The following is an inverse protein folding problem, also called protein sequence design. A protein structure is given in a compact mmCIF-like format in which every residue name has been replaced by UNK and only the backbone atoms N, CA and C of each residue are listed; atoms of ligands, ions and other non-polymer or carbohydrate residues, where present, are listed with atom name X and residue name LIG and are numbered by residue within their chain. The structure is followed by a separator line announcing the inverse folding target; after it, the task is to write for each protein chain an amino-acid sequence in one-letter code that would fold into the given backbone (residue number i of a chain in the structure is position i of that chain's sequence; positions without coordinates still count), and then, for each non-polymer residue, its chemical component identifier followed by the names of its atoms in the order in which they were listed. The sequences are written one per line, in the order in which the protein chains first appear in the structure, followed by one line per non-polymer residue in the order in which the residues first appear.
data_IF_939174428926
#
_entry.id   IF_939174428926
#
_cell.length_a   1.000
_cell.length_b   1.000
_cell.length_c   1.000
_cell.angle_alpha   90.00
_cell.angle_beta   90.00
_cell.angle_gamma   90.00
#
_symmetry.space_group_name_H-M   'P 1'
#
loop_
_entity.id
_entity.type
_entity.pdbx_description
1 polymer ?
#
# COMPACT_ATOMS: atom_id res chain seq x y z
N UNK A 1 -31.16 -13.37 0.90
CA UNK A 1 -29.93 -12.44 1.43
C UNK A 1 -28.71 -14.18 2.21
N UNK A 2 -28.08 -14.38 1.93
CA UNK A 2 -26.95 -14.78 2.42
C UNK A 2 -26.60 -14.88 3.92
N UNK A 3 -27.52 -16.51 4.57
CA UNK A 3 -27.33 -16.42 6.10
C UNK A 3 -26.38 -16.12 6.99
N UNK A 4 -25.49 -16.60 6.30
CA UNK A 4 -23.88 -16.40 7.14
C UNK A 4 -23.34 -14.90 6.95
N UNK A 5 -23.45 -13.97 6.03
CA UNK A 5 -23.26 -12.85 5.65
C UNK A 5 -24.61 -11.76 7.45
N UNK A 6 -25.61 -12.29 7.06
CA UNK A 6 -26.43 -12.10 8.08
C UNK A 6 -26.45 -12.11 9.90
N UNK A 7 -25.89 -12.88 10.12
CA UNK A 7 -25.41 -13.26 11.41
C UNK A 7 -24.56 -12.77 12.01
N UNK A 8 -23.14 -11.93 10.73
CA UNK A 8 -22.25 -11.59 10.66
C UNK A 8 -22.29 -9.96 11.07
N UNK A 9 -23.44 -9.24 10.22
CA UNK A 9 -24.29 -8.03 10.24
C UNK A 9 -24.72 -7.45 11.57
N UNK A 10 -25.62 -9.02 11.97
CA UNK A 10 -26.29 -8.41 13.55
C UNK A 10 -24.99 -8.82 14.63
N UNK A 11 -24.24 -8.85 14.50
CA UNK A 11 -23.30 -8.49 15.72
C UNK A 11 -22.63 -7.10 15.87
N UNK A 12 -22.92 -6.13 15.44
CA UNK A 12 -22.43 -4.86 15.52
C UNK A 12 -23.40 -4.04 15.26
N UNK A 13 -23.44 -3.42 16.35
CA UNK A 13 -24.11 -1.90 16.76
C UNK A 13 -24.43 -1.02 15.39
N UNK A 14 -25.73 -1.58 14.84
CA UNK A 14 -26.46 -0.65 13.76
C UNK A 14 -27.38 0.37 14.01
N UNK A 15 -28.13 1.04 13.46
CA UNK A 15 -29.20 2.00 13.53
C UNK A 15 -30.52 0.48 13.33
N UNK A 16 -31.01 0.94 14.16
CA UNK A 16 -32.48 -0.04 13.46
C UNK A 16 -33.06 -0.09 12.57
N UNK A 17 -33.54 -1.34 12.37
CA UNK A 17 -34.57 -1.16 11.14
C UNK A 17 -33.66 -1.94 9.85
N UNK A 18 -34.64 -2.10 8.82
CA UNK A 18 -33.88 -3.08 7.51
C UNK A 18 -32.53 -2.72 6.98
N UNK A 19 -31.89 -3.77 6.68
CA UNK A 19 -30.54 -3.64 5.98
C UNK A 19 -30.55 -4.25 4.61
N UNK A 20 -29.65 -4.44 4.49
CA UNK A 20 -29.09 -4.91 3.11
C UNK A 20 -27.48 -5.15 2.95
N UNK A 21 -27.25 -6.28 1.97
CA UNK A 21 -25.25 -5.80 2.03
C UNK A 21 -25.62 -7.02 0.89
N UNK A 22 -24.37 -6.28 -0.40
CA UNK A 22 -23.90 -6.76 -1.42
C UNK A 22 -22.70 -6.66 -1.68
N UNK A 23 -21.85 -7.92 -2.30
CA UNK A 23 -20.91 -7.34 -2.51
C UNK A 23 -20.00 -5.92 -2.94
N UNK A 24 -18.95 -5.52 -2.51
CA UNK A 24 -18.58 -4.15 -3.03
C UNK A 24 -17.43 -4.30 -3.09
N UNK A 25 -16.78 -3.23 -4.40
CA UNK A 25 -15.36 -3.04 -4.53
C UNK A 25 -14.80 -3.86 -5.61
N UNK A 26 -13.58 -3.67 -5.90
CA UNK A 26 -12.71 -4.95 -6.92
C UNK A 26 -11.17 -5.23 -6.12
N UNK A 27 -11.68 -5.09 -4.41
CA UNK A 27 -10.32 -5.45 -3.66
C UNK A 27 -10.27 -6.91 -4.15
N UNK A 28 -8.82 -7.77 -4.15
CA UNK A 28 -8.68 -9.19 -4.23
C UNK A 28 -8.28 -9.64 -2.72
N UNK A 29 -7.65 -9.21 -2.04
CA UNK A 29 -7.56 -9.97 -0.50
C UNK A 29 -8.43 -9.87 0.52
N UNK A 30 -9.72 -9.25 0.21
CA UNK A 30 -10.77 -9.35 1.60
C UNK A 30 -11.81 -9.91 0.88
N UNK A 31 -12.49 -10.03 1.46
CA UNK A 31 -14.16 -10.42 1.12
C UNK A 31 -15.29 -8.77 1.88
N UNK A 32 -15.22 -8.34 0.66
CA UNK A 32 -15.87 -6.74 1.16
C UNK A 32 -17.56 -6.52 0.75
N UNK A 33 -18.13 -5.92 1.54
CA UNK A 33 -20.05 -5.94 1.34
C UNK A 33 -19.85 -4.54 1.79
N UNK A 34 -20.91 -3.59 0.78
CA UNK A 34 -22.02 -2.44 1.26
C UNK A 34 -23.20 -2.93 1.94
N UNK A 35 -22.95 -2.52 2.98
CA UNK A 35 -23.97 -2.71 4.30
C UNK A 35 -24.81 -1.34 4.44
N UNK A 36 -26.42 -1.73 3.91
CA UNK A 36 -26.75 -0.15 3.96
C UNK A 36 -28.30 -0.56 5.27
N UNK A 37 -28.47 0.50 5.66
CA UNK A 37 -29.59 0.99 7.06
C UNK A 37 -30.34 2.01 6.59
N UNK A 38 -31.48 2.07 6.54
CA UNK A 38 -32.25 3.29 6.30
C UNK A 38 -31.02 4.40 5.03
N UNK A 39 -30.66 5.56 5.79
CA UNK A 39 -30.28 6.53 4.97
C UNK A 39 -28.10 6.15 5.16
N UNK A 40 -27.87 5.57 6.08
CA UNK A 40 -26.60 5.03 6.28
C UNK A 40 -26.32 3.94 5.89
N UNK A 41 -25.00 4.13 5.46
CA UNK A 41 -24.02 2.94 4.57
C UNK A 41 -22.74 2.38 4.92
N UNK A 42 -22.45 1.13 5.09
CA UNK A 42 -21.31 0.63 6.14
C UNK A 42 -20.32 -0.56 5.68
N UNK A 43 -18.94 -0.37 5.14
CA UNK A 43 -18.44 -1.05 4.83
C UNK A 43 -17.51 -2.45 5.49
N UNK A 44 -18.57 -3.67 5.25
CA UNK A 44 -17.91 -4.94 6.18
C UNK A 44 -17.20 -5.23 5.52
N UNK A 45 -16.10 -5.90 5.88
CA UNK A 45 -14.71 -6.60 5.31
C UNK A 45 -14.60 -8.04 6.15
N UNK A 46 -14.53 -9.38 5.80
CA UNK A 46 -13.69 -10.41 6.08
C UNK A 46 -12.20 -9.92 5.99
N UNK A 47 -12.02 -10.15 7.09
CA UNK A 47 -10.35 -10.48 6.86
C UNK A 47 -9.26 -11.49 6.50
N UNK A 48 -8.60 -11.25 5.47
CA UNK A 48 -7.72 -12.78 4.74
C UNK A 48 -6.84 -13.35 5.64
N UNK A 49 -7.16 -14.16 6.26
CA UNK A 49 -6.43 -15.21 7.65
C UNK A 49 -4.93 -15.82 6.36
N UNK A 50 -5.08 -16.21 5.21
CA UNK A 50 -4.19 -16.59 4.53
C UNK A 50 -2.85 -15.41 4.63
N UNK A 51 -3.30 -14.05 4.21
CA UNK A 51 -2.13 -13.01 3.68
C UNK A 51 -1.76 -12.51 5.50
N UNK A 52 -3.03 -12.26 6.26
CA UNK A 52 -2.69 -12.06 7.90
C UNK A 52 -3.13 -13.06 8.66
N UNK A 53 -1.85 -13.78 8.99
CA UNK A 53 -2.20 -15.27 9.84
C UNK A 53 -2.34 -14.69 11.40
N UNK A 54 -2.00 -13.11 12.03
CA UNK A 54 -2.76 -13.14 12.74
C UNK A 54 -3.60 -11.59 12.74
N UNK A 55 -5.03 -11.68 12.36
CA UNK A 55 -5.75 -10.56 12.36
C UNK A 55 -6.20 -9.66 13.05
N UNK A 56 -6.31 -10.81 14.40
CA UNK A 56 -5.99 -9.71 15.53
C UNK A 56 -5.04 -8.15 15.91
N UNK A 57 -3.87 -8.91 15.14
CA UNK A 57 -2.67 -7.79 15.30
C UNK A 57 -3.02 -6.55 14.50
N UNK A 58 -3.54 -6.81 13.14
CA UNK A 58 -3.90 -5.87 11.90
C UNK A 58 -5.20 -5.23 12.87
N UNK A 59 -6.07 -5.78 13.58
CA UNK A 59 -7.33 -4.71 14.23
C UNK A 59 -6.43 -3.90 15.12
N UNK A 60 -5.36 -4.41 16.05
CA UNK A 60 -5.41 -3.38 16.76
C UNK A 60 -4.30 -2.22 16.54
N UNK A 61 -3.53 -3.16 15.35
CA UNK A 61 -2.60 -0.97 14.37
C UNK A 61 -3.78 -0.76 14.25
N UNK A 62 -4.96 -1.36 13.40
CA UNK A 62 -5.75 0.07 12.49
C UNK A 62 -6.68 0.47 13.49
N UNK A 63 -7.43 -0.03 15.13
CA UNK A 63 -7.96 0.44 15.68
C UNK A 63 -6.85 1.70 16.85
N UNK A 64 -5.63 1.86 16.80
CA UNK A 64 -4.66 2.81 17.50
C UNK A 64 -4.51 3.95 16.25
N UNK A 65 -4.20 3.37 15.09
CA UNK A 65 -3.84 4.11 14.17
C UNK A 65 -5.01 5.40 13.97
N UNK A 66 -6.14 4.32 13.75
CA UNK A 66 -7.09 5.41 13.49
C UNK A 66 -7.60 6.56 15.18
N UNK A 67 -7.38 6.03 15.83
CA UNK A 67 -7.63 6.53 17.21
C UNK A 67 -6.68 7.84 17.16
N UNK A 68 -5.25 7.63 16.78
CA UNK A 68 -4.40 8.78 16.75
C UNK A 68 -4.59 9.61 15.31
N UNK A 69 -5.25 9.16 14.35
CA UNK A 69 -5.76 10.32 13.26
C UNK A 69 -6.56 10.74 13.41
N UNK A 70 -7.58 10.59 14.52
CA UNK A 70 -8.92 11.41 14.35
C UNK A 70 -8.23 12.22 15.90
N UNK A 71 -7.58 12.32 16.64
CA UNK A 71 -6.80 13.18 17.94
C UNK A 71 -6.50 14.24 16.94
N UNK A 72 -5.45 14.00 15.80
CA UNK A 72 -4.96 14.86 14.86
C UNK A 72 -5.94 15.77 14.19
N UNK A 73 -6.67 15.44 13.26
CA UNK A 73 -7.49 15.64 12.43
C UNK A 73 -8.48 16.93 12.97
N UNK A 74 -9.16 16.75 14.34
CA UNK A 74 -9.46 17.23 15.47
C UNK A 74 -8.76 18.94 15.46
N UNK A 75 -7.58 18.56 15.69
CA UNK A 75 -6.41 19.36 16.36
C UNK A 75 -6.37 20.21 15.53
N UNK A 76 -6.20 19.95 14.13
CA UNK A 76 -6.32 20.59 12.46
C UNK A 76 -7.57 21.05 12.39
N UNK A 77 -8.44 20.96 13.08
CA UNK A 77 -9.92 21.62 12.49
C UNK A 77 -10.61 20.77 11.45
N UNK A 78 -9.93 19.48 11.41
CA UNK A 78 -10.83 18.84 10.34
C UNK A 78 -11.94 17.70 10.69
N UNK A 79 -12.43 16.96 10.26
CA UNK A 79 -13.60 16.09 10.12
C UNK A 79 -13.28 14.82 10.17
N UNK A 80 -13.15 14.04 11.44
CA UNK A 80 -12.35 13.10 11.66
C UNK A 80 -13.73 12.08 11.34
N UNK A 81 -14.79 12.27 11.17
CA UNK A 81 -15.73 11.20 10.28
C UNK A 81 -15.18 11.21 9.19
N UNK A 82 -15.04 12.37 8.40
CA UNK A 82 -14.66 12.02 6.79
C UNK A 82 -13.12 11.70 6.67
N UNK A 83 -11.98 12.21 7.76
CA UNK A 83 -10.83 12.36 6.90
C UNK A 83 -10.15 10.94 7.73
N UNK A 84 -10.58 10.13 8.34
CA UNK A 84 -10.25 8.70 8.75
C UNK A 84 -11.15 7.84 8.77
N UNK A 85 -11.00 6.46 8.73
CA UNK A 85 -11.88 5.34 8.65
C UNK A 85 -12.28 5.21 10.50
N UNK A 86 -13.91 4.99 10.59
CA UNK A 86 -14.32 4.89 11.75
C UNK A 86 -14.45 3.52 11.93
N UNK A 87 -14.38 2.84 12.68
CA UNK A 87 -14.68 1.32 12.77
C UNK A 87 -15.97 1.62 14.19
N UNK A 88 -16.99 0.25 13.54
CA UNK A 88 -18.07 0.26 14.27
C UNK A 88 -18.00 -0.59 15.18
N UNK A 89 -18.38 -0.43 16.20
CA UNK A 89 -18.46 -1.29 17.51
C UNK A 89 -19.16 -2.45 17.14
N UNK A 90 -19.12 -3.58 17.75
CA UNK A 90 -20.44 -4.73 18.18
C UNK A 90 -20.89 -4.39 19.39
N UNK A 91 -21.88 -5.03 19.60
CA UNK A 91 -23.19 -4.88 20.83
C UNK A 91 -22.20 -5.06 22.18
N UNK A 92 -20.63 -5.93 22.28
CA UNK A 92 -20.10 -6.32 23.08
C UNK A 92 -18.79 -5.61 23.42
N UNK A 93 -19.05 -4.03 22.24
CA UNK A 93 -17.62 -3.09 21.88
C UNK A 93 -16.62 -3.34 21.80
N UNK A 94 -16.45 -4.29 20.95
CA UNK A 94 -15.58 -4.31 20.13
C UNK A 94 -15.35 -3.96 19.30
N UNK A 95 -14.17 -3.84 18.08
CA UNK A 95 -14.07 -3.66 16.75
C UNK A 95 -14.44 -4.36 15.54
N UNK A 96 -14.17 -5.77 15.64
CA UNK A 96 -14.44 -6.82 15.31
C UNK A 96 -15.11 -8.21 15.84
N UNK A 97 -15.40 -8.98 15.29
CA UNK A 97 -15.93 -10.25 15.40
C UNK A 97 -15.52 -11.25 15.02
N UNK A 98 -15.69 -12.65 15.09
CA UNK A 98 -15.87 -13.99 14.33
C UNK A 98 -17.15 -14.49 13.09
N UNK A 99 -16.85 -15.17 12.17
CA UNK A 99 -17.83 -15.95 12.14
C UNK A 99 -17.92 -17.31 12.68
N UNK A 100 -19.14 -18.26 12.35
CA UNK A 100 -18.75 -19.48 12.28
C UNK A 100 -17.81 -20.54 12.52
N UNK A 101 -17.02 -20.14 11.28
CA UNK A 101 -15.99 -20.96 10.54
C UNK A 101 -14.10 -20.33 11.31
N UNK A 102 -15.04 -19.16 11.78
CA UNK A 102 -13.47 -18.85 12.61
C UNK A 102 -13.07 -17.44 11.59
N UNK A 103 -13.33 -16.90 10.98
CA UNK A 103 -12.89 -15.52 10.06
C UNK A 103 -13.66 -14.48 10.86
N UNK A 104 -12.02 -13.90 10.64
CA UNK A 104 -12.45 -12.59 11.24
C UNK A 104 -13.47 -11.33 10.57
N UNK A 105 -14.23 -10.53 11.11
CA UNK A 105 -14.99 -9.60 10.44
C UNK A 105 -14.88 -8.16 10.84
N UNK A 106 -14.88 -7.23 10.51
CA UNK A 106 -14.66 -5.52 10.86
C UNK A 106 -16.04 -5.17 9.75
N UNK A 107 -15.98 -3.64 10.53
CA UNK A 107 -17.45 -3.14 9.82
C UNK A 107 -16.61 -1.59 9.94
N UNK A 108 -16.51 -0.44 8.92
CA UNK A 108 -16.51 0.53 8.59
C UNK A 108 -17.43 1.69 8.36
N UNK A 109 -17.26 2.46 9.15
CA UNK A 109 -18.45 3.44 8.14
C UNK A 109 -18.06 4.36 7.11
N UNK A 110 -19.07 4.23 6.66
CA UNK A 110 -18.82 4.32 4.97
C UNK A 110 -18.47 6.11 4.59
N UNK A 111 -17.53 6.00 3.92
CA UNK A 111 -16.97 8.00 3.53
C UNK A 111 -17.55 8.25 2.68
N UNK A 112 -19.27 8.93 2.85
CA UNK A 112 -19.53 9.58 1.98
C UNK A 112 -19.14 10.92 0.80
N UNK A 113 -20.01 10.89 -0.25
CA UNK A 113 -19.58 11.75 -1.26
C UNK A 113 -18.05 11.62 -1.72
N UNK A 114 -17.90 10.74 -1.72
CA UNK A 114 -16.27 10.37 -2.65
C UNK A 114 -16.46 8.99 -3.70
N UNK A 115 -15.33 9.67 -4.21
CA UNK A 115 -14.62 8.75 -5.21
C UNK A 115 -13.45 8.24 -5.32
N UNK A 116 -13.07 6.95 -5.23
CA UNK A 116 -11.78 6.58 -5.72
C UNK A 116 -11.40 6.24 -7.43
N UNK A 117 -9.78 5.97 -7.09
CA UNK A 117 -9.15 5.90 -8.89
C UNK A 117 -8.28 5.03 -9.49
N UNK A 118 -8.84 3.89 -9.69
CA UNK A 118 -7.58 2.73 -9.80
C UNK A 118 -6.09 2.85 -10.47
N UNK A 119 -6.35 3.92 -11.26
CA UNK A 119 -4.76 3.98 -12.14
C UNK A 119 -5.09 6.40 -11.77
N UNK A 120 -3.97 6.84 -11.84
CA UNK A 120 -3.71 8.29 -12.20
C UNK A 120 -3.56 8.34 -13.64
N UNK A 121 -4.41 9.00 -14.74
CA UNK A 121 -4.62 9.20 -15.84
C UNK A 121 -3.75 10.63 -16.17
N UNK A 122 -3.73 11.48 -14.97
CA UNK A 122 -3.02 12.71 -15.16
C UNK A 122 -1.70 13.29 -13.78
N UNK A 123 -0.95 13.90 -13.89
CA UNK A 123 -0.02 14.36 -13.11
C UNK A 123 -0.55 15.22 -12.45
N UNK A 124 -1.74 15.70 -12.13
CA UNK A 124 -2.61 16.75 -11.37
C UNK A 124 -3.54 15.91 -10.80
N UNK A 125 -3.84 14.57 -10.88
CA UNK A 125 -4.78 13.59 -10.29
C UNK A 125 -3.66 12.55 -9.04
N UNK A 126 -1.98 12.46 -9.74
CA UNK A 126 -1.32 12.06 -9.40
C UNK A 126 -0.38 12.75 -7.80
N UNK A 127 -1.00 13.97 -8.01
CA UNK A 127 -0.30 15.09 -7.06
C UNK A 127 -0.90 14.98 -5.41
N UNK A 128 -2.45 14.96 -6.09
CA UNK A 128 -3.20 14.71 -4.93
C UNK A 128 -3.24 13.42 -4.01
N UNK A 129 -3.02 12.07 -4.61
CA UNK A 129 -2.49 11.07 -4.15
C UNK A 129 -1.47 11.38 -3.29
N UNK A 130 -0.05 12.00 -3.96
CA UNK A 130 1.03 12.53 -3.23
C UNK A 130 0.42 13.18 -1.76
N UNK A 131 -0.70 14.49 -2.16
CA UNK A 131 -0.97 14.75 -0.69
C UNK A 131 -1.88 14.62 0.32
N UNK A 132 -2.10 13.33 -0.02
CA UNK A 132 -3.28 12.70 0.66
C UNK A 132 -2.49 11.61 1.67
N UNK A 133 -1.31 10.61 0.87
CA UNK A 133 0.07 10.10 1.67
C UNK A 133 1.06 10.88 2.44
N UNK A 134 1.16 12.24 1.74
CA UNK A 134 2.33 13.12 2.49
C UNK A 134 0.80 13.49 3.72
N UNK A 135 -0.11 13.85 3.89
CA UNK A 135 -0.67 14.44 4.92
C UNK A 135 -0.55 13.27 6.02
N UNK A 136 -0.90 11.54 5.61
CA UNK A 136 -0.97 10.55 6.20
C UNK A 136 0.42 10.62 6.73
N UNK A 137 1.58 10.43 6.38
CA UNK A 137 2.73 10.37 7.53
C UNK A 137 3.30 11.72 7.63
N UNK A 138 2.86 12.99 7.77
CA UNK A 138 2.34 14.07 8.66
C UNK A 138 2.14 13.51 10.16
N UNK A 139 0.66 13.66 9.91
CA UNK A 139 -0.17 13.58 10.86
C UNK A 139 -0.25 12.06 12.03
N UNK A 140 1.01 11.22 11.31
CA UNK A 140 1.52 9.97 11.99
C UNK A 140 3.09 9.96 12.49
N UNK A 141 3.81 11.39 12.39
CA UNK A 141 4.63 11.99 12.74
C UNK A 141 4.86 11.82 14.24
N UNK A 142 4.14 11.65 15.06
CA UNK A 142 4.00 11.76 16.60
C UNK A 142 3.94 10.59 17.27
N UNK A 143 3.37 9.09 16.10
CA UNK A 143 3.05 8.30 16.48
C UNK A 143 4.45 6.84 16.97
N UNK A 144 4.43 6.45 18.48
CA UNK A 144 5.25 5.48 18.32
C UNK A 144 4.91 4.16 17.32
N UNK A 145 6.05 4.21 16.45
CA UNK A 145 5.50 3.43 15.21
C UNK A 145 6.68 1.71 15.47
N UNK A 146 7.35 1.53 16.38
CA UNK A 146 7.81 0.25 16.66
C UNK A 146 7.07 -0.20 17.51
N UNK A 147 5.67 0.73 18.25
CA UNK A 147 4.74 -0.14 18.94
C UNK A 147 3.81 -0.36 18.17
N UNK A 148 3.40 -0.71 16.82
CA UNK A 148 2.85 -1.68 15.93
C UNK A 148 3.26 -2.94 15.96
N UNK A 149 2.53 -3.95 15.33
CA UNK A 149 2.87 -5.24 15.13
C UNK A 149 3.34 -5.13 13.48
N UNK A 150 3.63 -5.99 13.24
CA UNK A 150 4.43 -6.47 11.67
C UNK A 150 3.76 -7.39 11.42
N UNK A 151 2.44 -6.79 10.53
CA UNK A 151 1.52 -7.88 10.93
C UNK A 151 1.75 -8.74 9.20
N UNK A 152 2.70 -8.38 8.68
CA UNK A 152 3.04 -9.30 7.15
C UNK A 152 4.75 -9.29 7.35
N UNK A 153 5.37 -10.22 7.74
CA UNK A 153 6.82 -10.34 8.12
C UNK A 153 7.90 -9.53 7.14
N UNK A 154 8.40 -9.15 7.41
CA UNK A 154 9.55 -8.23 6.69
C UNK A 154 8.95 -7.87 5.09
N UNK A 155 7.88 -7.09 5.20
CA UNK A 155 7.21 -6.76 3.99
C UNK A 155 7.34 -6.08 3.14
N UNK A 156 8.55 -5.06 3.37
CA UNK A 156 9.63 -4.30 2.50
C UNK A 156 11.15 -4.23 3.54
N UNK A 157 11.28 -5.05 3.51
CA UNK A 157 12.79 -6.25 4.12
C UNK A 157 13.46 -6.36 2.74
N UNK A 158 13.95 -5.33 1.47
CA UNK A 158 14.46 -5.59 0.71
C UNK A 158 15.65 -6.57 0.50
N UNK A 159 16.31 -6.41 1.67
CA UNK A 159 17.50 -7.56 1.71
C UNK A 159 16.93 -9.08 1.53
N UNK A 160 15.93 -9.19 2.59
CA UNK A 160 15.04 -10.58 2.71
C UNK A 160 14.80 -11.02 1.55
N UNK A 161 13.67 -10.01 0.95
CA UNK A 161 12.97 -10.28 -0.34
C UNK A 161 13.91 -10.42 -1.45
N UNK A 162 15.56 -9.92 -1.27
CA UNK A 162 16.63 -10.82 -2.17
C UNK A 162 17.08 -11.98 -1.94
N UNK A 163 17.54 -12.59 -0.48
CA UNK A 163 17.71 -13.81 -0.08
C UNK A 163 16.78 -14.74 -0.61
N UNK A 164 15.31 -14.44 -0.20
CA UNK A 164 13.71 -15.14 -0.86
C UNK A 164 14.13 -15.92 -2.39
N UNK A 165 14.34 -14.96 -3.35
CA UNK A 165 14.82 -14.82 -4.84
C UNK A 165 15.92 -15.72 -4.62
N UNK A 166 17.01 -15.42 -3.86
CA UNK A 166 18.77 -16.42 -4.08
C UNK A 166 17.84 -18.38 -3.61
N UNK A 167 16.72 -18.17 -2.71
CA UNK A 167 16.34 -19.68 -2.35
C UNK A 167 15.02 -19.57 -3.33
N UNK A 168 14.75 -19.17 -3.98
CA UNK A 168 13.83 -19.74 -4.80
C UNK A 168 14.77 -20.26 -6.32
N UNK A 169 15.85 -19.60 -6.68
CA UNK A 169 17.30 -19.56 -7.94
C UNK A 169 17.56 -21.12 -7.26
N UNK A 170 17.62 -21.19 -6.20
CA UNK A 170 18.75 -22.72 -5.76
C UNK A 170 17.40 -23.75 -5.42
N UNK A 171 16.18 -23.29 -5.43
CA UNK A 171 15.27 -24.86 -5.28
C UNK A 171 14.89 -24.98 -6.26
N UNK A 172 14.68 -23.76 -7.73
CA UNK A 172 14.03 -24.13 -8.70
C UNK A 172 12.81 -25.67 -9.03
N UNK A 173 11.95 -25.06 -8.00
CA UNK A 173 10.73 -25.83 -7.54
C UNK A 173 9.44 -26.42 -9.11
N UNK A 174 9.65 -25.12 -9.88
CA UNK A 174 8.86 -24.98 -11.36
C UNK A 174 9.69 -25.86 -12.49
N UNK A 175 11.30 -25.69 -12.08
CA UNK A 175 12.04 -26.32 -13.01
C UNK A 175 12.11 -24.97 -14.17
N UNK A 176 11.89 -23.76 -14.03
CA UNK A 176 11.80 -22.51 -14.93
C UNK A 176 13.40 -21.72 -15.33
N UNK A 177 14.20 -22.37 -14.32
CA UNK A 177 15.31 -21.39 -14.18
C UNK A 177 16.13 -20.99 -15.15
N UNK A 178 15.97 -22.05 -16.35
CA UNK A 178 16.66 -21.85 -17.47
C UNK A 178 16.02 -20.93 -18.19
N UNK A 179 15.18 -20.42 -18.01
CA UNK A 179 14.17 -19.56 -19.21
C UNK A 179 14.02 -17.79 -18.55
N UNK A 180 15.23 -17.84 -17.54
CA UNK A 180 15.03 -16.41 -16.85
C UNK A 180 16.31 -15.96 -16.03
N UNK A 181 17.68 -16.52 -16.76
CA UNK A 181 18.71 -16.38 -16.73
C UNK A 181 19.23 -14.98 -16.37
N UNK A 182 18.88 -14.01 -17.53
CA UNK A 182 18.46 -12.66 -17.74
C UNK A 182 18.29 -11.93 -16.34
N UNK A 183 17.10 -12.07 -16.24
CA UNK A 183 16.41 -11.68 -15.10
C UNK A 183 16.76 -11.70 -13.41
N UNK A 184 17.68 -13.23 -13.88
CA UNK A 184 18.49 -13.19 -12.24
C UNK A 184 19.77 -12.58 -12.33
N UNK A 185 20.62 -12.42 -13.43
CA UNK A 185 21.64 -11.68 -13.59
C UNK A 185 21.74 -10.11 -13.46
N UNK A 186 20.21 -9.45 -13.37
CA UNK A 186 20.05 -8.17 -13.27
C UNK A 186 19.63 -8.11 -11.94
N UNK A 187 19.24 -9.13 -11.30
CA UNK A 187 18.98 -8.79 -9.79
C UNK A 187 20.14 -8.83 -9.00
N UNK A 188 21.36 -9.52 -9.60
CA UNK A 188 22.65 -9.38 -9.15
C UNK A 188 23.27 -8.47 -8.91
N UNK A 189 22.83 -7.50 -10.05
CA UNK A 189 23.78 -6.22 -9.81
C UNK A 189 23.64 -5.16 -8.33
N UNK A 190 22.16 -5.32 -8.11
CA UNK A 190 21.67 -4.92 -6.93
C UNK A 190 22.28 -5.40 -5.92
N UNK A 191 22.07 -6.50 -5.51
CA UNK A 191 22.82 -7.09 -4.52
C UNK A 191 23.51 -6.31 -3.22
N UNK A 192 24.17 -5.29 -3.49
CA UNK A 192 24.81 -4.24 -2.09
C UNK A 192 23.64 -3.13 -2.01
N UNK A 193 22.73 -2.92 -3.22
CA UNK A 193 22.26 -1.69 -3.18
C UNK A 193 21.08 -2.31 -2.26
N UNK A 194 20.47 -3.56 -2.08
CA UNK A 194 18.93 -3.77 -2.04
C UNK A 194 18.95 -3.34 -0.03
N UNK A 195 20.62 -2.99 0.42
CA UNK A 195 20.34 -2.89 1.72
C UNK A 195 20.31 -1.57 1.98
N UNK A 196 20.21 -0.76 1.25
CA UNK A 196 20.69 0.90 1.17
C UNK A 196 19.82 1.66 2.20
N UNK A 197 18.38 1.25 2.34
CA UNK A 197 17.44 1.96 3.36
C UNK A 197 17.68 1.56 4.57
N UNK A 198 17.99 -0.20 4.90
CA UNK A 198 18.08 -0.61 6.42
C UNK A 198 19.13 -0.21 6.66
N UNK A 199 20.52 -0.07 6.21
CA UNK A 199 21.56 0.68 6.46
C UNK A 199 21.45 1.99 7.10
N UNK A 200 20.92 2.87 6.23
CA UNK A 200 20.82 4.21 6.67
C UNK A 200 19.79 3.74 7.84
N UNK A 201 18.71 3.14 8.25
CA UNK A 201 17.99 3.35 9.10
C UNK A 201 18.64 2.93 10.34
N UNK A 202 19.78 1.72 10.32
CA UNK A 202 20.45 0.56 11.39
C UNK A 202 21.54 2.27 11.80
N UNK A 203 21.89 2.81 10.48
CA UNK A 203 22.80 4.06 11.04
C UNK A 203 22.09 5.08 11.79
N UNK A 204 21.34 5.34 12.08
CA UNK A 204 20.16 5.83 12.60
C UNK A 204 20.20 7.38 11.97
N UNK A 205 20.65 7.62 10.15
CA UNK A 205 20.51 8.16 9.54
C UNK A 205 18.77 9.09 9.27
N UNK A 206 18.30 7.89 9.23
CA UNK A 206 16.76 7.57 9.37
C UNK A 206 15.91 7.10 10.09
N UNK A 207 14.51 7.45 10.87
CA UNK A 207 13.69 7.02 11.73
C UNK A 207 13.00 5.82 10.83
N UNK A 208 12.67 4.79 11.98
CA UNK A 208 11.28 4.21 11.82
C UNK A 208 9.69 5.10 11.68
N UNK A 209 9.31 4.82 10.98
CA UNK A 209 7.86 5.53 11.01
C UNK A 209 6.51 4.60 11.34
N UNK A 210 5.58 5.39 11.23
CA UNK A 210 4.34 4.17 10.74
C UNK A 210 4.22 4.43 9.05
N UNK A 211 4.07 3.62 8.71
CA UNK A 211 4.20 3.25 7.08
C UNK A 211 2.43 2.45 6.67
N UNK A 212 2.20 2.93 5.63
CA UNK A 212 0.90 2.11 4.84
C UNK A 212 0.85 1.01 4.52
N UNK A 213 2.37 1.56 3.27
CA UNK A 213 2.78 -0.28 2.74
C UNK A 213 2.12 -0.24 1.96
N UNK A 214 0.97 0.41 1.03
CA UNK A 214 -0.02 -0.33 -0.04
C UNK A 214 -0.47 0.85 -0.51
N UNK A 215 0.32 2.40 -1.13
CA UNK A 215 0.24 3.37 -1.64
C UNK A 215 -0.52 3.75 -2.53
N UNK A 216 -1.30 3.02 -3.51
CA UNK A 216 -1.89 2.60 -4.33
C UNK A 216 -2.81 3.94 -4.20
N UNK A 217 -3.22 4.54 -5.23
CA UNK A 217 -4.52 5.40 -5.63
C UNK A 217 -5.36 5.46 -5.31
N UNK A 218 -5.66 3.84 -5.47
CA UNK A 218 -7.27 3.25 -4.96
C UNK A 218 -7.70 3.58 -3.94
N UNK A 219 -6.54 3.39 -2.94
CA UNK A 219 -6.78 3.64 -1.74
C UNK A 219 -6.70 4.86 -1.04
N UNK A 220 -6.85 6.09 -2.20
CA UNK A 220 -7.45 7.74 -2.02
C UNK A 220 -8.93 7.87 -1.91
N UNK A 221 -9.60 8.38 -0.85
CA UNK A 221 -10.86 8.84 -0.91
C UNK A 221 -10.63 9.84 -1.58
N UNK A 222 -11.37 10.57 -2.52
CA UNK A 222 -11.22 11.90 -3.40
C UNK A 222 -12.43 12.14 -3.05
N UNK A 223 -13.35 13.50 -2.32
CA UNK A 223 -14.25 14.25 -2.48
C UNK A 223 -14.75 14.64 -3.82
N UNK A 224 -16.29 14.13 -3.88
CA UNK A 224 -16.54 14.78 -5.35
C UNK A 224 -16.28 15.81 -5.84
N UNK A 225 -16.50 16.71 -4.74
CA UNK A 225 -17.11 17.82 -5.07
C UNK A 225 -15.62 19.12 -5.80
N UNK A 226 -14.79 18.93 -4.67
CA UNK A 226 -13.20 19.06 -4.44
C UNK A 226 -12.67 18.64 -5.38
N UNK A 227 -12.89 17.39 -5.81
CA UNK A 227 -11.41 16.58 -5.98
C UNK A 227 -10.18 16.19 -4.88
N UNK A 228 -10.18 17.27 -3.90
CA UNK A 228 -8.80 16.80 -2.91
C UNK A 228 -9.04 15.49 -2.51
N UNK A 229 -7.82 15.19 -1.79
CA UNK A 229 -8.07 14.00 -0.74
C UNK A 229 -8.59 13.69 0.20
N UNK A 230 -9.64 13.03 0.71
CA UNK A 230 -10.15 13.13 2.52
C UNK A 230 -9.68 11.76 2.98
N UNK A 231 -9.83 10.28 2.71
CA UNK A 231 -9.40 9.92 3.58
C UNK A 231 -8.22 8.82 2.78
N UNK A 232 -7.39 8.27 3.37
CA UNK A 232 -6.69 6.84 3.46
C UNK A 232 -6.93 5.82 4.32
N UNK A 233 -7.54 4.98 3.07
CA UNK A 233 -8.06 3.47 3.32
C UNK A 233 -7.12 2.15 3.20
N UNK A 234 -7.95 0.76 3.93
CA UNK A 234 -6.89 -0.02 3.60
C UNK A 234 -5.52 -0.15 4.28
N UNK A 235 -6.36 -0.26 5.70
CA UNK A 235 -5.31 -0.15 6.73
C UNK A 235 -4.54 -1.05 6.54
N UNK A 236 -4.54 -2.28 6.06
CA UNK A 236 -4.47 -3.71 7.14
C UNK A 236 -2.78 -4.04 6.80
N UNK A 237 -2.30 -3.33 6.16
CA UNK A 237 -0.90 -3.35 6.11
C UNK A 237 0.07 -2.14 6.85
N UNK A 238 -0.72 -1.22 7.43
CA UNK A 238 -0.31 -0.44 8.43
C UNK A 238 0.81 -0.94 9.47
N UNK A 239 1.84 -0.72 9.42
CA UNK A 239 3.39 -1.15 10.48
C UNK A 239 3.97 -0.48 10.40
N UNK A 240 5.22 -0.82 11.45
CA UNK A 240 6.51 0.10 11.26
C UNK A 240 7.10 0.46 9.68
N UNK A 241 7.99 1.30 9.45
CA UNK A 241 8.94 1.10 8.40
C UNK A 241 9.29 2.67 7.57
N UNK A 242 9.96 2.67 6.37
CA UNK A 242 10.25 3.74 6.06
C UNK A 242 9.80 4.57 5.33
N UNK A 243 9.55 6.41 5.64
CA UNK A 243 8.97 6.56 4.47
C UNK A 243 8.84 6.82 3.10
N UNK A 244 10.32 6.27 2.94
CA UNK A 244 10.52 5.84 1.43
C UNK A 244 9.98 4.71 1.00
N UNK A 245 9.02 3.93 1.94
CA UNK A 245 8.40 2.57 1.25
C UNK A 245 7.05 3.24 0.74
N UNK A 246 6.42 4.26 1.52
CA UNK A 246 5.18 4.61 1.13
C UNK A 246 5.37 5.49 -0.30
N UNK A 247 6.47 6.47 -0.54
CA UNK A 247 6.60 7.12 -1.36
C UNK A 247 6.68 6.22 -2.75
N UNK A 248 7.59 4.88 -2.26
CA UNK A 248 8.37 3.99 -3.66
C UNK A 248 7.18 3.57 -4.02
N UNK A 249 6.16 3.19 -3.49
CA UNK A 249 5.42 2.21 -3.76
C UNK A 249 4.25 2.59 -4.78
N UNK A 250 3.95 4.23 -4.25
CA UNK A 250 3.31 5.02 -4.88
C UNK A 250 3.85 5.10 -6.26
N UNK A 251 5.20 5.43 -6.36
CA UNK A 251 5.81 5.66 -7.53
C UNK A 251 6.34 4.52 -8.48
N UNK A 252 6.00 3.71 -8.10
CA UNK A 252 6.24 2.22 -8.78
C UNK A 252 4.75 1.68 -9.40
N UNK A 253 3.96 2.36 -9.41
CA UNK A 253 2.66 1.75 -9.66
C UNK A 253 2.03 3.19 -10.36
N UNK A 254 2.15 4.42 -9.95
CA UNK A 254 1.32 5.51 -10.46
C UNK A 254 2.83 6.18 -11.78
N UNK A 255 3.93 6.30 -11.62
CA UNK A 255 4.76 6.69 -12.76
C UNK A 255 4.96 5.99 -13.31
N UNK A 256 4.70 4.84 -13.88
CA UNK A 256 5.19 3.92 -14.91
C UNK A 256 3.96 4.01 -16.28
N UNK A 257 3.99 4.43 -17.90
CA UNK A 257 2.99 4.35 -18.86
C UNK A 257 2.78 3.53 -18.85
N UNK A 258 2.43 2.29 -18.55
CA UNK A 258 1.86 0.60 -18.87
C UNK A 258 1.43 -0.12 -17.83
N UNK A 259 1.22 -0.93 -17.88
CA UNK A 259 0.07 -1.74 -16.80
C UNK A 259 1.24 -2.42 -16.49
N UNK A 260 1.21 -3.21 -15.02
CA UNK A 260 2.18 -4.25 -14.51
C UNK A 260 2.68 -5.25 -15.06
N UNK A 261 1.42 -5.88 -15.91
CA UNK A 261 2.04 -7.29 -16.28
C UNK A 261 1.81 -7.03 -18.34
N UNK A 262 2.37 -5.56 -18.81
CA UNK A 262 2.74 -5.42 -20.26
C UNK A 262 4.11 -6.09 -20.29
N UNK A 263 3.67 -6.95 -21.85
CA UNK A 263 4.34 -8.02 -22.20
C UNK A 263 5.63 -7.20 -23.44
N UNK A 264 5.03 -6.17 -23.89
CA UNK A 264 5.71 -5.31 -24.56
C UNK A 264 6.22 -4.23 -23.77
N UNK A 265 7.93 -4.45 -23.31
CA UNK A 265 8.74 -3.75 -22.85
C UNK A 265 9.29 -1.86 -23.66
N UNK A 266 9.20 -2.34 -24.97
CA UNK A 266 8.94 -1.13 -25.24
C UNK A 266 8.22 -0.08 -24.97
N UNK A 267 6.97 -0.23 -24.53
CA UNK A 267 5.47 0.55 -23.63
C UNK A 267 5.84 0.94 -22.65
N UNK A 268 6.73 0.05 -21.95
CA UNK A 268 7.11 0.41 -20.24
C UNK A 268 8.32 1.51 -20.20
N UNK A 269 7.96 2.96 -20.11
CA UNK A 269 8.83 3.73 -19.39
C UNK A 269 8.74 4.47 -18.11
N UNK A 270 9.55 5.25 -17.72
CA UNK A 270 9.66 6.04 -16.12
C UNK A 270 8.74 7.25 -16.33
N UNK A 271 8.07 7.86 -16.03
CA UNK A 271 7.06 9.29 -16.34
C UNK A 271 7.83 10.23 -15.26
N UNK A 272 8.45 10.80 -15.93
CA UNK A 272 9.50 11.94 -14.98
C UNK A 272 7.96 13.10 -14.57
N UNK A 273 6.99 13.45 -15.16
CA UNK A 273 6.23 14.31 -14.92
C UNK A 273 5.01 13.91 -13.69
N UNK A 274 4.49 12.27 -14.03
CA UNK A 274 4.31 11.70 -12.77
C UNK A 274 4.71 11.71 -11.58
N UNK A 275 6.06 11.49 -11.67
CA UNK A 275 6.80 11.67 -10.40
C UNK A 275 6.85 12.95 -9.98
N UNK A 276 7.56 13.62 -10.45
CA UNK A 276 7.14 15.29 -10.00
C UNK A 276 6.14 15.78 -9.86
N UNK A 277 4.60 15.41 -9.76
CA UNK A 277 3.51 15.76 -9.30
C UNK A 277 3.10 14.67 -8.32
N UNK A 278 3.88 13.81 -8.09
CA UNK A 278 3.42 12.80 -6.78
C UNK A 278 4.38 13.82 -5.58
N UNK A 279 5.97 13.62 -6.08
CA UNK A 279 7.19 14.63 -5.51
C UNK A 279 6.52 15.74 -4.80
N UNK A 280 5.82 16.82 -5.27
CA UNK A 280 5.95 17.99 -4.91
C UNK A 280 4.23 17.93 -4.07
N UNK A 281 3.29 17.08 -4.13
CA UNK A 281 2.26 16.68 -3.30
C UNK A 281 2.74 16.19 -2.43
N UNK A 282 3.66 14.92 -2.03
CA UNK A 282 3.89 14.11 -0.79
C UNK A 282 4.58 15.58 -0.07
N UNK A 283 5.55 15.86 -0.84
CA UNK A 283 6.67 16.95 0.13
C UNK A 283 5.83 17.96 0.54
N UNK A 284 5.40 18.92 0.13
CA UNK A 284 3.65 19.73 0.39
C UNK A 284 3.44 19.59 1.85
N UNK A 285 3.06 18.09 1.88
CA UNK A 285 2.55 17.97 2.99
C UNK A 285 3.43 17.28 4.19
N UNK A 286 4.22 15.99 3.98
CA UNK A 286 5.29 15.88 4.79
C UNK A 286 6.33 16.51 4.92
N UNK A 287 6.99 17.37 3.71
CA UNK A 287 8.02 17.92 4.20
C UNK A 287 8.84 18.19 5.08
N UNK A 288 8.15 19.25 6.10
CA UNK A 288 8.89 19.61 7.29
C UNK A 288 8.92 18.55 8.05
N UNK A 289 8.27 17.47 8.44
CA UNK A 289 8.05 16.22 9.26
C UNK A 289 9.22 15.46 8.73
N UNK A 290 9.63 15.27 7.62
CA UNK A 290 11.15 14.61 7.29
C UNK A 290 11.98 15.11 7.56
N UNK A 291 12.84 13.99 7.58
CA UNK A 291 14.19 14.41 7.70
C UNK A 291 14.97 14.84 6.57
N UNK A 292 16.02 15.51 6.90
CA UNK A 292 16.72 15.76 5.24
C UNK A 292 17.28 14.65 4.14
N UNK A 293 17.84 13.17 5.58
CA UNK A 293 18.36 12.39 4.95
C UNK A 293 17.44 11.39 4.33
N UNK A 294 16.08 11.78 4.84
CA UNK A 294 14.43 11.21 4.53
C UNK A 294 14.32 11.33 2.87
N UNK A 295 14.43 12.76 3.09
CA UNK A 295 13.78 13.38 1.53
C UNK A 295 14.94 12.98 0.63
N UNK A 296 16.36 13.19 0.87
CA UNK A 296 17.11 12.69 0.09
C UNK A 296 16.83 11.43 -0.71
N UNK A 297 16.65 10.31 0.33
CA UNK A 297 16.57 8.86 0.00
C UNK A 297 15.07 8.52 -0.96
N UNK A 298 14.26 9.01 -1.54
CA UNK A 298 13.12 9.34 -1.79
C UNK A 298 13.37 8.35 -3.30
N UNK A 299 13.87 9.05 -3.94
CA UNK A 299 14.09 8.28 -4.97
C UNK A 299 14.77 6.89 -4.91
N UNK A 300 15.76 6.67 -4.15
CA UNK A 300 16.13 5.03 -3.59
C UNK A 300 15.01 4.14 -3.40
N UNK A 301 14.32 5.02 -2.57
CA UNK A 301 12.46 3.92 -2.27
C UNK A 301 11.94 3.79 -3.75
N UNK A 302 11.90 4.48 -4.05
CA UNK A 302 11.13 4.30 -5.61
C UNK A 302 11.89 3.42 -6.34
N UNK A 303 12.88 3.49 -6.39
CA UNK A 303 13.51 2.32 -6.86
C UNK A 303 14.47 0.88 -6.05
N UNK A 304 13.73 1.17 -5.42
CA UNK A 304 14.18 -0.27 -4.16
C UNK A 304 12.61 -1.26 -4.38
N UNK A 305 11.51 0.14 -4.12
CA UNK A 305 10.03 -0.75 -4.04
C UNK A 305 10.01 -1.42 -5.63
N UNK A 306 10.47 -1.05 -6.48
CA UNK A 306 10.07 -1.26 -8.03
C UNK A 306 10.94 -2.73 -8.20
N UNK A 307 12.14 -2.37 -7.58
CA UNK A 307 13.05 -3.77 -7.62
C UNK A 307 12.61 -5.11 -7.08
N UNK A 308 12.14 -4.79 -5.69
CA UNK A 308 11.51 -5.78 -4.37
C UNK A 308 10.22 -5.97 -5.17
N UNK A 309 9.54 -5.36 -6.12
CA UNK A 309 8.60 -6.09 -6.18
C UNK A 309 8.38 -6.94 -7.64
N UNK A 310 9.26 -6.61 -8.49
CA UNK A 310 10.19 -7.37 -9.37
C UNK A 310 10.79 -8.30 -9.10
N UNK A 311 11.49 -8.57 -7.93
CA UNK A 311 11.93 -9.52 -7.28
C UNK A 311 11.03 -10.75 -7.02
N UNK A 312 10.32 -10.53 -6.03
CA UNK A 312 9.23 -11.22 -5.53
C UNK A 312 8.20 -12.21 -6.24
N UNK A 313 8.11 -11.29 -7.76
CA UNK A 313 7.05 -11.79 -9.06
C UNK A 313 8.45 -13.01 -9.38
N UNK A 314 9.63 -12.73 -10.00
CA UNK A 314 10.59 -13.71 -10.46
C UNK A 314 10.66 -14.86 -9.65
N UNK A 315 10.33 -14.58 -8.08
CA UNK A 315 10.83 -15.71 -7.07
C UNK A 315 9.36 -16.79 -6.90
N UNK A 316 8.11 -15.82 -7.24
CA UNK A 316 6.71 -16.80 -7.15
C UNK A 316 7.14 -17.31 -8.46
N UNK A 317 7.44 -16.63 -9.91
CA UNK A 317 7.32 -17.88 -10.94
C UNK A 317 8.18 -18.99 -11.08
N UNK A 318 9.45 -18.57 -10.24
CA UNK A 318 10.23 -19.90 -9.80
C UNK A 318 9.96 -21.07 -9.12
N UNK A 319 8.72 -20.35 -7.70
CA UNK A 319 8.21 -21.23 -7.44
C UNK A 319 6.77 -21.94 -7.84
N UNK A 320 6.35 -21.48 -8.99
CA UNK A 320 5.37 -22.28 -9.66
C UNK A 320 4.08 -21.47 -9.65
N UNK A 321 3.93 -19.91 -9.36
CA UNK A 321 3.22 -19.54 -9.59
C UNK A 321 2.10 -19.36 -8.02
N UNK A 322 2.89 -19.57 -7.07
CA UNK A 322 1.40 -20.01 -5.67
C UNK A 322 1.24 -18.64 -4.80
N UNK A 323 1.74 -17.70 -4.64
CA UNK A 323 1.71 -16.61 -4.55
C UNK A 323 0.53 -15.35 -4.51
N UNK A 324 1.32 -14.76 -6.21
CA UNK A 324 0.44 -14.00 -6.84
C UNK A 324 -0.59 -15.12 -7.73
N UNK A 325 -2.05 -13.89 -7.83
CA UNK A 325 -3.16 -14.83 -8.74
C UNK A 325 -2.53 -14.22 -10.31
N UNK A 326 -2.43 -15.76 -10.64
CA UNK A 326 -2.27 -15.46 -12.44
C UNK A 326 -3.29 -15.80 -12.97
N UNK A 327 -3.23 -15.20 -14.71
CA UNK A 327 -4.23 -15.71 -15.70
C UNK A 327 -3.97 -15.94 -16.62
N UNK A 328 -2.40 -15.97 -16.94
CA UNK A 328 -2.08 -16.99 -17.93
C UNK A 328 -0.83 -17.54 -17.59
N UNK A 329 -0.08 -18.46 -18.54
CA UNK A 329 1.38 -18.55 -18.53
C UNK A 329 2.31 -17.26 -18.19
N UNK A 330 3.30 -17.43 -17.59
CA UNK A 330 4.60 -16.14 -17.68
C UNK A 330 3.75 -15.07 -17.14
N UNK A 331 2.70 -14.99 -16.61
CA UNK A 331 2.38 -13.43 -15.56
C UNK A 331 2.95 -12.80 -14.90
N UNK A 332 3.61 -13.75 -13.68
CA UNK A 332 4.64 -13.30 -12.70
C UNK A 332 5.94 -12.93 -13.52
N UNK A 333 6.17 -13.50 -14.69
CA UNK A 333 7.16 -13.40 -15.52
C UNK A 333 6.99 -12.33 -16.39
N UNK A 334 6.47 -11.57 -17.02
CA UNK A 334 6.09 -10.80 -17.27
C UNK A 334 5.66 -9.85 -16.54
N UNK A 335 5.16 -9.50 -15.12
CA UNK A 335 5.54 -8.31 -14.11
C UNK A 335 6.73 -8.37 -13.61
N UNK A 336 7.47 -9.80 -13.78
CA UNK A 336 8.85 -9.17 -13.25
C UNK A 336 9.65 -8.64 -14.25
N UNK A 337 9.34 -8.81 -15.34
CA UNK A 337 10.18 -7.83 -16.84
C UNK A 337 9.89 -6.24 -16.55
N UNK A 338 8.27 -6.01 -16.44
CA UNK A 338 8.05 -4.90 -16.55
C UNK A 338 8.93 -4.06 -15.19
N UNK A 339 8.50 -4.51 -13.85
CA UNK A 339 9.53 -4.20 -12.79
C UNK A 339 10.94 -3.64 -13.12
N UNK A 340 11.72 -4.67 -13.74
CA UNK A 340 13.24 -4.71 -13.73
C UNK A 340 13.27 -3.44 -15.04
N UNK A 341 12.48 -3.39 -16.11
CA UNK A 341 12.57 -2.50 -17.14
C UNK A 341 12.02 -1.08 -16.51
N UNK A 342 11.36 -1.14 -15.48
CA UNK A 342 11.21 0.25 -14.98
C UNK A 342 12.14 0.93 -13.85
N UNK A 343 13.06 -0.21 -12.99
CA UNK A 343 14.04 -0.02 -12.61
C UNK A 343 14.77 0.73 -13.39
N UNK A 344 14.98 0.81 -14.78
CA UNK A 344 16.33 0.66 -15.99
C UNK A 344 15.91 1.98 -16.19
N UNK A 345 15.10 2.78 -16.51
CA UNK A 345 14.11 3.41 -16.68
C UNK A 345 14.38 4.94 -15.43
N UNK A 346 14.26 4.48 -14.30
CA UNK A 346 14.42 5.27 -13.16
C UNK A 346 15.83 5.50 -12.86
N UNK A 347 17.08 4.46 -13.56
CA UNK A 347 18.18 4.71 -13.36
C UNK A 347 19.10 5.50 -14.59
N UNK A 348 18.53 5.54 -15.82
CA UNK A 348 18.60 6.65 -17.09
C UNK A 348 17.92 8.14 -16.69
N UNK A 349 16.83 8.15 -15.72
CA UNK A 349 16.63 9.27 -15.16
C UNK A 349 17.01 9.87 -13.69
N UNK A 350 18.21 9.20 -13.12
CA UNK A 350 18.68 9.33 -11.48
C UNK A 350 18.90 10.73 -11.31
N UNK A 351 19.50 11.39 -12.02
CA UNK A 351 19.68 12.63 -11.67
C UNK A 351 18.16 13.72 -11.80
N UNK A 352 17.60 13.36 -12.73
CA UNK A 352 16.12 14.56 -12.84
C UNK A 352 15.61 14.34 -11.53
N UNK A 353 14.96 12.55 -11.40
CA UNK A 353 14.38 12.79 -9.78
C UNK A 353 15.12 13.04 -8.62
N UNK A 354 16.07 13.41 -8.53
CA UNK A 354 17.17 13.71 -7.36
C UNK A 354 17.26 15.19 -7.51
N UNK A 355 16.97 15.81 -8.80
CA UNK A 355 16.62 17.28 -8.69
C UNK A 355 15.25 17.99 -8.76
N UNK A 356 14.51 16.57 -8.87
CA UNK A 356 13.47 17.23 -8.77
C UNK A 356 12.73 17.23 -7.33
N UNK A 357 13.20 16.29 -6.83
CA UNK A 357 13.12 16.15 -4.68
C UNK A 357 13.88 17.02 -4.19
N UNK A 358 15.03 17.74 -4.59
CA UNK A 358 15.55 18.56 -4.39
C UNK A 358 14.61 19.96 -3.71
N UNK A 359 14.02 20.14 -5.61
CA UNK A 359 13.44 21.34 -5.84
C UNK A 359 11.67 21.42 -4.77
N UNK A 360 11.42 20.44 -4.90
CA UNK A 360 10.06 20.17 -4.26
C UNK A 360 9.89 19.70 -2.33
N UNK A 361 11.11 20.01 -1.97
CA UNK A 361 11.68 20.13 -0.76
C UNK A 361 12.09 21.24 -0.01
N UNK A 362 12.35 22.26 -0.87
CA UNK A 362 12.39 23.79 -0.90
C UNK A 362 10.86 24.48 -0.06
#
# INVERSE_FOLDING_TARGET
MNPHIENVVMQFDLPDGAWTAEPYGNGHINETYLVTTGEKRFILQRVNGYVFPKPEDVMDNIERVTAFLKAQIEREGGDPARETLTLVKTHQGKCFTYDREGGLWRMYLFVEDTVSYDLPDTPALFELSGEAFGKFQRQMGGFPADSLHETIHDFHNTPARYRQLEDAIARNEAGRLGSVTAEIEFCRQYKREVHALLDAMEAGEIPLRVTHNDTKLNNVLLDRQTGRGVCVIDLDTVMPGLAAYDFGDSIRFGASTAAEDEPDLSRVQFSLPMFEAFTRGFLKEAGQTLGAREIELLPMGAKLMTLECGMRFLADYLNGDKYFRVHREGHNLDRARTQFKLVRCMEESWAQMADIVRHCAQ
#
